data_IF_975692894796
#
_entry.id   IF_975692894796
#
_cell.length_a   1.000
_cell.length_b   1.000
_cell.length_c   1.000
_cell.angle_alpha   90.00
_cell.angle_beta   90.00
_cell.angle_gamma   90.00
#
_symmetry.space_group_name_H-M   'P 1'
#
loop_
_entity.id
_entity.type
_entity.pdbx_description
1 polymer ?
#
# COMPACT_ATOMS: atom_id res chain seq x y z
N UNK A 1 -17.58 -15.19 6.02
CA UNK A 1 -16.58 -15.29 6.98
C UNK A 1 -15.69 -14.52 6.80
N UNK A 2 -15.39 -13.92 7.96
CA UNK A 2 -14.12 -12.67 7.55
C UNK A 2 -12.60 -13.24 7.25
N UNK A 3 -12.41 -14.29 7.18
CA UNK A 3 -11.08 -14.76 6.11
C UNK A 3 -11.32 -14.83 4.77
N UNK A 4 -12.24 -14.42 3.78
CA UNK A 4 -12.66 -14.92 2.40
C UNK A 4 -12.65 -13.18 2.20
N UNK A 5 -13.32 -12.15 2.75
CA UNK A 5 -12.20 -10.98 2.63
C UNK A 5 -10.73 -10.80 2.61
N UNK A 6 -10.03 -11.23 3.97
CA UNK A 6 -8.69 -10.72 4.07
C UNK A 6 -8.14 -11.53 3.22
N UNK A 7 -8.66 -12.98 2.34
CA UNK A 7 -8.12 -13.34 1.52
C UNK A 7 -7.70 -12.64 0.16
N UNK A 8 -9.02 -11.92 -0.21
CA UNK A 8 -9.41 -11.56 -1.73
C UNK A 8 -8.54 -10.32 -1.25
N UNK A 9 -8.15 -9.77 0.00
CA UNK A 9 -7.31 -8.42 0.31
C UNK A 9 -6.19 -8.66 -0.44
N UNK A 10 -5.56 -9.89 0.44
CA UNK A 10 -4.29 -10.20 -0.18
C UNK A 10 -3.88 -10.42 -1.61
N UNK A 11 -4.51 -11.37 -2.11
CA UNK A 11 -4.41 -11.53 -3.55
C UNK A 11 -4.54 -10.44 -4.51
N UNK A 12 -5.71 -8.94 -4.40
CA UNK A 12 -5.70 -8.09 -5.12
C UNK A 12 -4.47 -7.37 -4.61
N UNK A 13 -4.04 -7.32 -3.69
CA UNK A 13 -2.42 -6.30 -2.77
C UNK A 13 -1.50 -7.02 -4.01
N UNK A 14 -1.32 -8.23 -3.56
CA UNK A 14 -0.33 -8.77 -4.79
C UNK A 14 0.14 -8.21 -6.09
N UNK A 15 -1.23 -8.52 -6.52
CA UNK A 15 -1.59 -8.48 -8.05
C UNK A 15 -0.68 -6.84 -8.24
N UNK A 16 -1.63 -6.02 -7.64
CA UNK A 16 -1.17 -4.70 -7.69
C UNK A 16 0.52 -4.53 -7.71
N UNK A 17 0.81 -5.25 -6.98
CA UNK A 17 2.51 -5.21 -5.93
C UNK A 17 3.38 -5.58 -7.50
N UNK A 18 3.10 -6.51 -8.03
CA UNK A 18 3.71 -6.97 -9.21
C UNK A 18 3.31 -6.21 -10.39
N UNK A 19 2.02 -5.67 -10.70
CA UNK A 19 1.54 -4.58 -11.46
C UNK A 19 2.53 -3.21 -11.79
N UNK A 20 2.71 -2.72 -10.51
CA UNK A 20 3.32 -1.58 -10.07
C UNK A 20 5.24 -1.92 -9.66
N UNK A 21 5.90 -3.23 -10.67
CA UNK A 21 7.20 -3.57 -10.41
C UNK A 21 7.66 -2.90 -8.90
N UNK A 22 6.81 -3.62 -7.65
CA UNK A 22 7.46 -3.66 -6.38
C UNK A 22 7.19 -5.03 -5.29
N UNK A 23 8.33 -5.99 -6.41
CA UNK A 23 8.57 -6.97 -6.18
C UNK A 23 9.53 -7.11 -4.68
N UNK A 24 10.52 -5.91 -5.30
CA UNK A 24 11.53 -6.14 -4.00
C UNK A 24 10.81 -5.74 -2.29
N UNK A 25 9.20 -5.27 -2.05
CA UNK A 25 9.52 -5.66 -0.73
C UNK A 25 8.78 -6.35 0.07
N UNK A 26 9.20 -7.35 0.96
CA UNK A 26 8.43 -8.11 1.74
C UNK A 26 7.47 -7.38 2.18
N UNK A 27 6.07 -8.45 2.08
CA UNK A 27 5.20 -7.46 2.49
C UNK A 27 4.61 -8.58 3.37
N UNK A 28 4.18 -8.10 4.88
CA UNK A 28 3.54 -9.08 5.33
C UNK A 28 2.00 -8.48 6.23
N UNK A 29 0.86 -9.24 5.79
CA UNK A 29 -0.46 -8.92 6.02
C UNK A 29 -0.93 -9.50 7.32
N UNK A 30 -1.98 -8.43 7.92
CA UNK A 30 -2.65 -8.65 9.01
C UNK A 30 -4.43 -8.55 9.15
N UNK A 31 -4.83 -9.11 9.72
CA UNK A 31 -6.09 -9.02 9.78
C UNK A 31 -6.43 -8.96 11.30
N UNK A 32 -6.99 -7.76 11.65
CA UNK A 32 -7.01 -7.50 13.10
C UNK A 32 -8.00 -6.14 14.00
N UNK A 33 -8.56 -5.76 14.74
CA UNK A 33 -9.53 -4.64 14.90
C UNK A 33 -8.53 -3.49 14.62
N UNK A 34 -9.15 -2.51 14.22
CA UNK A 34 -8.57 -1.16 14.23
C UNK A 34 -9.47 -0.08 14.51
N UNK A 35 -9.40 1.41 14.81
CA UNK A 35 -10.41 2.05 15.63
C UNK A 35 -10.92 2.88 14.32
N UNK A 36 -9.45 3.24 13.54
CA UNK A 36 -9.28 4.84 12.74
C UNK A 36 -9.47 4.19 11.42
N UNK A 37 -9.18 2.92 11.20
CA UNK A 37 -9.29 2.95 9.58
C UNK A 37 -9.69 1.59 9.35
N UNK A 38 -10.14 1.64 7.84
CA UNK A 38 -10.73 0.14 7.71
C UNK A 38 -9.74 -0.54 6.89
N UNK A 39 -8.51 -0.26 6.17
CA UNK A 39 -6.99 -0.79 6.30
C UNK A 39 -5.85 0.26 6.09
N UNK A 40 -4.69 -0.27 6.07
CA UNK A 40 -3.58 0.80 6.33
C UNK A 40 -2.26 -0.27 5.77
N UNK A 41 -1.63 0.72 5.94
CA UNK A 41 0.14 0.36 5.46
C UNK A 41 1.14 0.69 6.42
N UNK A 42 2.10 0.22 6.86
CA UNK A 42 3.34 0.90 7.40
C UNK A 42 4.40 -0.24 6.79
N UNK A 43 5.34 1.07 6.49
CA UNK A 43 6.57 0.48 6.06
C UNK A 43 7.71 0.70 6.58
N UNK A 44 8.50 -0.18 6.20
CA UNK A 44 10.21 0.24 6.59
C UNK A 44 11.15 0.17 5.31
N UNK A 45 11.52 1.47 4.94
CA UNK A 45 12.03 1.42 3.29
C UNK A 45 13.63 1.26 3.52
N UNK A 46 14.13 1.09 4.65
CA UNK A 46 15.58 0.47 4.56
C UNK A 46 15.84 -0.78 4.46
N UNK A 47 14.63 -1.71 5.18
CA UNK A 47 14.32 -2.83 5.15
C UNK A 47 13.64 -3.60 4.15
N UNK A 48 13.11 -2.64 2.91
CA UNK A 48 12.29 -2.99 2.04
C UNK A 48 10.95 -4.02 2.46
N UNK A 49 10.65 -3.21 4.01
CA UNK A 49 9.33 -4.48 4.57
C UNK A 49 7.96 -3.52 4.60
N UNK A 50 6.95 -4.04 3.98
CA UNK A 50 5.92 -3.52 4.53
C UNK A 50 4.67 -4.73 5.26
N UNK A 51 3.99 -3.86 5.85
CA UNK A 51 3.24 -4.57 6.53
C UNK A 51 1.86 -3.60 6.30
N UNK A 52 0.72 -4.75 6.19
CA UNK A 52 -0.80 -3.96 5.37
C UNK A 52 -1.68 -4.99 6.23
N UNK A 53 -2.29 -3.81 6.44
CA UNK A 53 -3.82 -4.34 7.44
C UNK A 53 -5.26 -4.51 7.47
N UNK A 54 -5.95 -5.31 7.63
CA UNK A 54 -7.34 -5.05 6.60
C UNK A 54 -8.20 -4.90 8.66
N UNK A 55 -8.99 -3.93 8.58
CA UNK A 55 -9.79 -4.38 10.20
C UNK A 55 -10.29 -5.44 9.76
N UNK A 56 -10.51 -6.11 10.84
CA UNK A 56 -11.43 -7.43 11.11
C UNK A 56 -13.05 -6.54 11.63
N UNK A 57 -12.68 -6.00 12.53
CA UNK A 57 -14.09 -5.36 13.00
C UNK A 57 -14.76 -4.19 12.20
N UNK A 58 -15.70 -4.20 11.21
CA UNK A 58 -15.96 -3.05 10.72
C UNK A 58 -17.25 -2.54 11.40
N UNK A 59 -17.85 -1.11 11.16
CA UNK A 59 -18.76 -0.99 11.62
C UNK A 59 -20.35 -1.15 10.44
N UNK A 60 -20.97 -2.07 10.98
CA UNK A 60 -21.89 -3.06 10.12
C UNK A 60 -22.47 -1.72 9.00
N UNK A 61 -22.75 -0.41 9.25
CA UNK A 61 -23.39 0.55 8.42
C UNK A 61 -22.20 0.66 7.45
N UNK A 62 -21.02 0.52 7.50
CA UNK A 62 -19.73 0.58 6.58
C UNK A 62 -19.59 -0.37 5.57
N UNK A 63 -19.64 -1.72 6.34
CA UNK A 63 -19.33 -2.83 5.37
C UNK A 63 -19.61 -2.86 4.05
N UNK A 64 -20.63 -3.08 3.67
CA UNK A 64 -21.23 -2.41 2.52
C UNK A 64 -21.26 -2.13 1.64
N UNK A 65 -20.26 -0.77 2.10
CA UNK A 65 -20.02 -0.27 1.16
C UNK A 65 -18.23 -0.12 0.60
N UNK A 66 -17.93 -0.78 1.58
CA UNK A 66 -16.38 -0.98 1.25
C UNK A 66 -16.17 -1.71 0.36
N UNK A 67 -15.21 -1.70 -0.64
CA UNK A 67 -15.01 -2.29 -1.39
C UNK A 67 -13.08 -3.22 -1.13
N UNK A 68 -13.48 -4.48 -0.81
CA UNK A 68 -12.30 -5.02 -0.07
C UNK A 68 -11.05 -5.08 -1.63
N UNK A 69 -11.04 -5.05 -2.64
CA UNK A 69 -10.25 -5.19 -3.85
C UNK A 69 -10.00 -3.71 -4.05
N UNK A 70 -10.44 -2.69 -3.55
CA UNK A 70 -10.18 -1.41 -3.77
C UNK A 70 -9.62 -0.66 -3.18
N UNK A 71 -9.60 -1.00 -1.65
CA UNK A 71 -8.68 -0.85 -0.68
C UNK A 71 -7.82 -1.72 -0.78
N UNK A 72 -7.49 -3.03 -1.20
CA UNK A 72 -6.28 -3.54 -1.21
C UNK A 72 -5.47 -2.45 -2.58
N UNK A 73 -6.02 -1.97 -3.54
CA UNK A 73 -5.24 -1.62 -4.62
C UNK A 73 -4.63 0.31 -4.24
N UNK A 74 -5.65 0.67 -3.12
CA UNK A 74 -5.04 2.20 -2.43
C UNK A 74 -4.17 1.59 -1.81
N UNK A 75 -4.11 0.95 -0.82
CA UNK A 75 -3.04 0.27 -0.06
C UNK A 75 -1.65 0.17 -0.66
N UNK A 76 -1.93 -0.66 -1.75
CA UNK A 76 -0.40 -0.81 -2.81
C UNK A 76 -0.36 0.52 -3.81
N UNK A 77 -0.78 1.54 -3.54
CA UNK A 77 -0.82 2.72 -4.67
C UNK A 77 -0.31 3.13 -3.24
N UNK A 78 -0.11 3.09 -2.51
CA UNK A 78 0.58 3.57 -0.88
C UNK A 78 2.13 3.24 -0.87
N UNK A 79 2.20 1.90 -1.32
CA UNK A 79 3.47 1.34 -1.30
C UNK A 79 4.21 1.91 -2.64
N UNK A 80 3.25 2.26 -3.76
CA UNK A 80 4.26 2.58 -5.04
C UNK A 80 4.75 4.13 -4.72
N UNK A 81 4.28 5.06 -3.94
CA UNK A 81 4.79 6.41 -3.80
C UNK A 81 5.61 6.56 -2.58
N UNK A 82 5.99 5.34 -1.69
CA UNK A 82 6.06 5.20 -0.35
C UNK A 82 7.55 5.98 -0.44
N UNK A 83 8.53 5.68 -1.15
CA UNK A 83 9.49 6.35 -1.01
C UNK A 83 9.97 7.69 -1.53
N UNK A 84 9.23 8.56 -2.04
CA UNK A 84 8.41 9.96 -2.51
C UNK A 84 8.37 10.77 -1.42
N UNK A 85 7.38 10.06 -0.83
CA UNK A 85 6.68 10.40 0.34
C UNK A 85 7.47 10.46 1.62
N UNK A 86 8.18 9.39 1.73
CA UNK A 86 9.73 9.80 2.97
C UNK A 86 10.60 10.43 2.89
N UNK A 87 11.07 10.34 1.37
CA UNK A 87 11.61 11.27 1.08
C UNK A 87 11.12 13.16 1.53
N UNK A 88 10.02 13.29 1.08
CA UNK A 88 9.25 14.90 1.17
C UNK A 88 9.46 14.84 2.22
N UNK A 89 9.13 14.33 3.80
CA UNK A 89 8.89 14.24 4.89
C UNK A 89 10.12 14.90 5.86
N UNK A 90 11.39 13.86 4.91
CA UNK A 90 12.72 13.53 5.79
C UNK A 90 13.20 15.13 5.74
N UNK A 91 13.49 16.00 6.82
CA UNK A 91 14.29 16.84 7.10
C UNK A 91 16.40 16.99 6.66
N UNK A 92 16.42 15.76 6.19
CA UNK A 92 17.54 15.42 5.91
C UNK A 92 17.87 15.00 4.41
N UNK A 93 16.87 15.16 3.41
CA UNK A 93 16.46 14.96 1.87
C UNK A 93 17.65 15.53 1.54
N UNK A 94 17.62 15.61 0.45
CA UNK A 94 18.35 16.26 -0.33
C UNK A 94 17.72 16.35 -2.01
N UNK A 95 17.48 17.50 -2.58
CA UNK A 95 17.09 17.78 -3.98
C UNK A 95 17.19 16.66 -5.06
N UNK A 96 18.45 16.11 -4.88
CA UNK A 96 18.51 15.34 -5.87
C UNK A 96 18.30 13.46 -5.26
N UNK A 97 17.89 13.50 -4.24
CA UNK A 97 16.89 12.02 -3.72
C UNK A 97 15.50 12.44 -4.26
N UNK A 98 14.83 13.26 -4.00
CA UNK A 98 13.70 13.55 -3.86
C UNK A 98 13.06 13.77 -5.40
N UNK A 99 14.07 14.17 -6.25
CA UNK A 99 14.29 14.07 -8.03
C UNK A 99 13.90 12.57 -8.14
N UNK A 100 14.95 11.63 -7.76
CA UNK A 100 15.51 9.81 -8.17
C UNK A 100 13.95 9.64 -7.76
N UNK A 101 13.39 9.56 -6.42
CA UNK A 101 11.86 9.05 -6.12
C UNK A 101 11.47 9.70 -7.31
N UNK A 102 10.78 10.83 -7.75
CA UNK A 102 9.67 11.44 -8.33
C UNK A 102 10.32 10.32 -9.73
N UNK A 103 10.89 10.46 -10.34
CA UNK A 103 11.74 9.79 -11.64
C UNK A 103 11.28 8.34 -11.47
N UNK A 104 11.57 8.15 -10.16
CA UNK A 104 11.06 6.33 -10.21
C UNK A 104 9.54 6.26 -10.14
N UNK A 105 8.95 7.05 -9.65
CA UNK A 105 7.59 6.95 -9.46
C UNK A 105 6.76 7.45 -11.14
N UNK A 106 7.45 8.41 -11.86
CA UNK A 106 7.07 8.92 -13.23
C UNK A 106 7.43 7.42 -13.88
N UNK A 107 8.63 7.03 -13.84
CA UNK A 107 8.65 5.60 -14.87
C UNK A 107 7.89 4.36 -14.56
N UNK A 108 7.60 4.47 -13.18
CA UNK A 108 6.56 3.57 -13.15
C UNK A 108 5.03 3.48 -13.80
N UNK A 109 4.50 4.98 -13.22
CA UNK A 109 2.68 5.34 -13.89
C UNK A 109 2.93 5.60 -15.52
N UNK A 110 4.55 5.66 -15.77
CA UNK A 110 4.31 5.81 -17.59
C UNK A 110 3.81 4.76 -18.13
N UNK A 111 4.35 3.54 -17.41
CA UNK A 111 3.86 1.99 -18.02
C UNK A 111 2.73 1.42 -18.17
N UNK A 112 1.98 2.15 -16.54
CA UNK A 112 0.75 1.74 -16.27
C UNK A 112 -0.44 2.82 -16.90
N UNK A 113 -0.16 3.63 -17.84
CA UNK A 113 -1.37 4.68 -17.92
C UNK A 113 -1.05 4.15 -19.67
N UNK A 114 -2.69 4.23 -20.01
CA UNK A 114 -2.45 3.81 -21.63
C UNK A 114 -1.97 5.06 -22.25
#
# INVERSE_FOLDING_TARGET
MPNRDFEAFKKEFIQRQEQFGLNGYQVYFKHEPSDDSFASIDTNLGDMVATVRLNSELPGKEKPHKDIKQSAKHEAIHLLVNRLQINAISRFSTEAEIYEATEELVHKLEKLIP
#
